data_IF_950850337283
#
_entry.id   IF_950850337283
#
_cell.length_a   1.000
_cell.length_b   1.000
_cell.length_c   1.000
_cell.angle_alpha   90.00
_cell.angle_beta   90.00
_cell.angle_gamma   90.00
#
_symmetry.space_group_name_H-M   'P 1'
#
loop_
_entity.id
_entity.type
_entity.pdbx_description
1 polymer ?
#
# COMPACT_ATOMS: atom_id res chain seq x y z
N UNK A 1 -9.25 23.20 -0.53
CA UNK A 1 -9.85 22.50 0.70
C UNK A 1 -8.51 22.29 1.83
N UNK A 2 -8.19 22.37 2.96
CA UNK A 2 -7.73 21.65 3.97
C UNK A 2 -7.28 20.61 4.26
N UNK A 3 -6.89 19.39 4.72
CA UNK A 3 -7.11 18.00 4.83
C UNK A 3 -5.65 17.57 4.85
N UNK A 4 -4.52 18.45 5.51
CA UNK A 4 -2.93 17.78 5.62
C UNK A 4 -2.63 18.27 6.87
N UNK A 5 -2.45 17.32 7.48
CA UNK A 5 -1.71 17.68 8.84
C UNK A 5 -1.93 16.31 10.07
N UNK A 6 -1.67 15.09 9.37
CA UNK A 6 -1.46 14.01 10.33
C UNK A 6 -0.62 12.71 10.07
N UNK A 7 -0.04 11.91 11.15
CA UNK A 7 0.79 11.02 10.71
C UNK A 7 0.16 9.77 10.27
N UNK A 8 0.74 8.96 9.22
CA UNK A 8 0.52 7.63 8.27
C UNK A 8 -0.54 6.92 9.22
N UNK A 9 -0.46 6.28 10.64
CA UNK A 9 -1.36 5.36 11.17
C UNK A 9 -2.27 6.76 12.55
N UNK A 10 -2.06 7.93 12.31
CA UNK A 10 -3.00 8.52 12.57
C UNK A 10 -4.13 9.50 11.78
N UNK A 11 -3.59 9.13 10.88
CA UNK A 11 -4.51 9.32 8.96
C UNK A 11 -6.01 8.44 9.58
N UNK A 12 -5.69 7.73 9.98
CA UNK A 12 -7.00 6.33 10.04
C UNK A 12 -7.96 6.43 11.18
N UNK A 13 -7.45 8.03 11.96
CA UNK A 13 -8.08 7.19 13.55
C UNK A 13 -9.04 8.78 13.02
N UNK A 14 -8.06 10.31 12.60
CA UNK A 14 -8.36 11.63 12.76
C UNK A 14 -8.86 12.00 11.37
N UNK A 15 -8.15 11.67 10.14
CA UNK A 15 -9.13 11.87 8.75
C UNK A 15 -10.34 11.01 8.73
N UNK A 16 -11.29 11.37 8.09
CA UNK A 16 -12.67 11.08 7.46
C UNK A 16 -11.98 10.24 6.34
N UNK A 17 -11.02 10.33 5.65
CA UNK A 17 -10.71 9.42 4.51
C UNK A 17 -10.31 7.84 5.20
N UNK A 18 -9.42 8.46 6.04
CA UNK A 18 -8.79 7.19 7.02
C UNK A 18 -9.12 6.41 8.05
N UNK A 19 -10.80 6.80 8.35
CA UNK A 19 -11.49 5.72 8.93
C UNK A 19 -12.09 4.59 8.09
N UNK A 20 -12.42 4.54 6.40
CA UNK A 20 -12.28 3.55 6.17
C UNK A 20 -11.70 2.24 5.87
N UNK A 21 -10.15 2.48 6.31
CA UNK A 21 -9.41 1.23 6.32
C UNK A 21 -9.98 0.86 7.64
N UNK A 22 -10.10 1.46 8.85
CA UNK A 22 -10.20 0.95 10.51
C UNK A 22 -11.30 0.12 9.94
N UNK A 23 -12.56 0.83 9.39
CA UNK A 23 -13.66 0.26 9.16
C UNK A 23 -13.97 -1.37 8.34
N UNK A 24 -12.99 -0.71 7.14
CA UNK A 24 -13.05 -2.41 6.52
C UNK A 24 -12.24 -3.05 7.00
N UNK A 25 -10.97 -3.16 8.13
CA UNK A 25 -10.64 -3.94 9.09
C UNK A 25 -11.38 -4.64 9.81
N UNK A 26 -12.27 -4.04 10.33
CA UNK A 26 -13.20 -4.09 11.45
C UNK A 26 -14.02 -5.08 11.02
N UNK A 27 -14.81 -4.89 9.72
CA UNK A 27 -15.76 -5.54 8.76
C UNK A 27 -15.04 -6.94 8.58
N UNK A 28 -13.31 -7.12 7.86
CA UNK A 28 -12.93 -8.18 7.39
C UNK A 28 -12.69 -8.84 8.69
N UNK A 29 -12.11 -8.57 10.15
CA UNK A 29 -11.71 -9.58 10.75
C UNK A 29 -13.10 -10.26 11.48
N UNK A 30 -14.13 -9.18 11.71
CA UNK A 30 -15.28 -10.06 12.38
C UNK A 30 -16.12 -11.01 10.97
N UNK A 31 -15.86 -10.80 9.87
CA UNK A 31 -16.17 -11.69 8.88
C UNK A 31 -15.61 -12.90 8.67
N UNK A 32 -14.12 -12.64 9.46
CA UNK A 32 -13.33 -14.15 9.40
C UNK A 32 -14.00 -14.62 10.85
N UNK A 33 -13.81 -13.46 11.87
CA UNK A 33 -14.42 -15.16 13.38
C UNK A 33 -15.77 -15.27 13.47
N UNK A 34 -16.72 -14.70 12.43
CA UNK A 34 -18.04 -15.18 11.97
C UNK A 34 -18.07 -16.32 11.14
N UNK A 35 -17.57 -16.38 10.15
CA UNK A 35 -16.96 -17.81 9.39
C UNK A 35 -16.34 -19.10 10.12
N UNK A 36 -15.40 -18.59 10.78
CA UNK A 36 -14.87 -19.75 12.02
C UNK A 36 -15.37 -19.77 13.02
N UNK A 37 -15.66 -19.21 13.74
CA UNK A 37 -17.20 -19.22 15.19
C UNK A 37 -17.71 -20.51 15.42
N UNK A 38 -18.51 -20.57 14.71
CA UNK A 38 -19.43 -21.16 15.08
C UNK A 38 -19.74 -22.13 13.82
N UNK A 39 -20.41 -23.36 13.53
CA UNK A 39 -20.81 -24.54 12.92
C UNK A 39 -22.33 -24.18 11.75
N UNK A 40 -22.95 -22.91 12.11
CA UNK A 40 -24.37 -23.20 11.43
C UNK A 40 -23.94 -22.50 10.04
N UNK A 41 -24.97 -22.67 9.48
CA UNK A 41 -25.43 -22.14 7.74
C UNK A 41 -25.75 -20.86 7.58
N UNK A 42 -25.87 -20.15 8.56
CA UNK A 42 -26.39 -18.92 8.54
C UNK A 42 -25.38 -18.12 8.88
N UNK A 43 -24.25 -18.40 8.93
CA UNK A 43 -22.91 -17.71 9.56
C UNK A 43 -22.47 -17.24 8.28
N UNK A 44 -22.05 -18.24 7.00
CA UNK A 44 -21.47 -18.03 6.17
C UNK A 44 -21.90 -16.85 5.45
N UNK A 45 -23.10 -16.91 5.41
CA UNK A 45 -24.22 -15.40 4.73
C UNK A 45 -23.84 -14.45 5.19
N UNK A 46 -23.62 -14.04 6.75
CA UNK A 46 -23.03 -13.47 7.88
C UNK A 46 -22.13 -12.87 7.50
N UNK A 47 -21.10 -13.56 7.63
CA UNK A 47 -19.56 -13.18 7.07
C UNK A 47 -19.54 -12.63 5.79
N UNK A 48 -20.16 -13.37 4.75
CA UNK A 48 -20.37 -12.58 3.45
C UNK A 48 -21.06 -11.11 2.79
N UNK A 49 -21.79 -11.27 3.99
CA UNK A 49 -22.72 -9.54 4.26
C UNK A 49 -21.78 -8.96 4.69
N UNK A 50 -20.36 -9.19 6.30
CA UNK A 50 -19.35 -8.59 6.76
C UNK A 50 -18.30 -8.05 5.94
N UNK A 51 -18.16 -9.18 4.71
CA UNK A 51 -17.26 -9.19 3.71
C UNK A 51 -17.81 -7.91 2.64
N UNK A 52 -19.11 -7.73 2.38
CA UNK A 52 -19.40 -7.17 1.63
C UNK A 52 -19.49 -5.64 2.47
N UNK A 53 -19.98 -5.25 3.32
CA UNK A 53 -19.57 -3.90 3.90
C UNK A 53 -18.26 -3.82 4.06
N UNK A 54 -16.85 -4.69 3.89
CA UNK A 54 -15.77 -4.63 4.58
C UNK A 54 -15.09 -3.97 2.69
N UNK A 55 -15.48 -4.36 1.68
CA UNK A 55 -15.32 -3.78 0.46
C UNK A 55 -15.92 -2.91 0.28
N UNK A 56 -17.12 -2.32 0.22
CA UNK A 56 -17.97 -0.85 0.26
C UNK A 56 -16.79 0.17 0.87
N UNK A 57 -16.33 -0.01 2.57
CA UNK A 57 -15.66 0.57 2.64
C UNK A 57 -13.84 0.94 2.21
N UNK A 58 -13.31 -0.22 1.49
CA UNK A 58 -12.42 -0.50 0.47
C UNK A 58 -12.42 -1.97 -0.14
N UNK A 59 -11.41 -1.61 -1.35
CA UNK A 59 -11.62 -3.03 -2.18
C UNK A 59 -10.80 -4.13 -1.62
N UNK A 60 -9.64 -3.92 -0.88
CA UNK A 60 -9.27 -5.06 -0.02
C UNK A 60 -10.17 -6.02 0.47
N UNK A 61 -11.47 -5.56 1.23
CA UNK A 61 -12.20 -6.50 1.47
C UNK A 61 -12.39 -7.57 1.13
N UNK A 62 -12.70 -7.62 -0.14
CA UNK A 62 -12.95 -8.17 -0.74
C UNK A 62 -12.49 -10.11 -0.59
N UNK A 63 -10.82 -9.64 -0.07
CA UNK A 63 -9.92 -10.46 0.14
C UNK A 63 -10.29 -11.53 1.19
N UNK A 64 -12.11 -11.36 2.34
CA UNK A 64 -11.77 -11.89 3.12
C UNK A 64 -12.19 -13.08 3.13
N UNK A 65 -13.22 -13.08 1.81
CA UNK A 65 -13.50 -14.52 1.13
C UNK A 65 -12.48 -15.37 0.62
N UNK A 66 -11.63 -14.79 0.11
CA UNK A 66 -10.70 -15.55 -0.14
C UNK A 66 -9.62 -16.25 0.64
N UNK A 67 -9.25 -15.38 2.07
CA UNK A 67 -8.98 -15.82 3.30
C UNK A 67 -9.29 -17.04 4.14
N UNK A 68 -10.98 -16.85 4.13
CA UNK A 68 -11.89 -17.87 4.56
C UNK A 68 -11.97 -18.99 3.61
N UNK A 69 -11.91 -19.13 2.44
CA UNK A 69 -11.60 -20.00 1.87
C UNK A 69 -9.98 -21.03 2.00
N UNK A 70 -9.07 -20.10 1.72
CA UNK A 70 -7.45 -20.67 1.78
C UNK A 70 -7.51 -20.97 3.33
N UNK A 71 -8.05 -20.84 4.10
CA UNK A 71 -8.21 -21.37 5.74
C UNK A 71 -8.63 -22.20 6.08
N UNK A 72 -10.33 -22.31 5.15
CA UNK A 72 -10.79 -23.57 5.58
C UNK A 72 -10.20 -24.90 4.55
N UNK A 73 -9.73 -24.69 3.16
CA UNK A 73 -8.78 -25.77 2.72
C UNK A 73 -7.36 -25.83 3.72
N UNK A 74 -6.59 -24.93 4.58
CA UNK A 74 -5.43 -25.40 5.56
C UNK A 74 -6.25 -25.96 6.57
N UNK A 75 -7.08 -26.22 7.56
CA UNK A 75 -8.05 -26.88 8.05
C UNK A 75 -8.45 -28.11 8.04
N UNK A 76 -8.67 -28.08 6.28
CA UNK A 76 -9.16 -29.34 6.15
C UNK A 76 -7.95 -30.31 5.06
N UNK A 77 -7.00 -30.03 5.54
CA UNK A 77 -5.76 -30.72 4.61
C UNK A 77 -5.32 -32.27 4.72
N UNK A 78 -5.57 -32.35 6.00
CA UNK A 78 -5.08 -33.69 6.79
C UNK A 78 -5.95 -34.66 6.48
N UNK A 79 -7.35 -34.38 6.88
CA UNK A 79 -8.04 -34.94 6.09
C UNK A 79 -8.29 -35.46 4.95
N UNK A 80 -8.46 -33.72 3.59
CA UNK A 80 -8.17 -34.59 2.61
C UNK A 80 -7.34 -35.56 1.96
N UNK A 81 -5.48 -35.04 2.14
CA UNK A 81 -4.85 -35.85 1.70
C UNK A 81 -5.11 -37.63 2.64
N UNK A 82 -5.89 -37.74 3.35
CA UNK A 82 -6.24 -39.74 4.05
C UNK A 82 -7.69 -40.19 2.86
N UNK A 83 -8.28 -38.74 2.39
CA UNK A 83 -9.32 -39.17 1.57
C UNK A 83 -9.21 -39.69 0.24
N UNK A 84 -7.78 -38.87 -0.47
CA UNK A 84 -8.11 -39.33 -2.05
C UNK A 84 -7.17 -40.62 -2.51
N UNK A 85 -7.01 -41.66 -0.48
CA UNK A 85 -6.92 -42.76 -0.85
C UNK A 85 -7.84 -43.61 -0.85
N UNK A 86 -9.07 -43.04 -0.11
CA UNK A 86 -10.19 -44.08 0.32
C UNK A 86 -11.46 -42.84 -0.12
N UNK A 87 -12.94 -43.52 -0.20
CA UNK A 87 -14.00 -42.75 -0.93
C UNK A 87 -13.99 -41.62 0.31
N UNK A 88 -14.52 -40.55 -0.61
CA UNK A 88 -14.59 -39.33 -0.04
C UNK A 88 -15.63 -39.48 1.43
N UNK A 89 -15.46 -38.55 2.58
CA UNK A 89 -15.84 -38.99 3.81
C UNK A 89 -17.18 -38.10 3.77
N UNK A 90 -18.47 -37.98 4.07
CA UNK A 90 -19.13 -36.62 4.52
C UNK A 90 -18.96 -35.24 5.45
N UNK A 91 -17.57 -35.78 5.98
CA UNK A 91 -16.71 -34.47 6.52
C UNK A 91 -16.39 -33.45 5.87
N UNK A 92 -16.00 -33.92 4.62
CA UNK A 92 -15.93 -32.92 3.39
C UNK A 92 -17.14 -32.31 2.70
N UNK A 93 -18.09 -32.69 2.89
CA UNK A 93 -19.11 -32.25 2.51
C UNK A 93 -20.03 -30.78 3.17
N UNK A 94 -19.69 -30.72 4.32
CA UNK A 94 -19.66 -29.39 4.96
C UNK A 94 -19.21 -28.25 4.69
N UNK A 95 -17.79 -28.58 4.70
CA UNK A 95 -16.42 -27.31 4.14
C UNK A 95 -16.85 -27.19 2.73
N UNK A 96 -16.99 -28.51 1.98
CA UNK A 96 -16.99 -27.92 0.11
C UNK A 96 -18.15 -27.10 0.09
N UNK A 97 -19.65 -27.42 0.65
CA UNK A 97 -20.50 -26.76 0.67
C UNK A 97 -19.98 -25.01 1.12
N UNK A 98 -19.23 -24.68 2.27
CA UNK A 98 -18.83 -23.53 2.90
C UNK A 98 -17.87 -22.67 1.45
N UNK A 99 -17.27 -23.71 1.18
CA UNK A 99 -16.13 -23.20 -0.03
C UNK A 99 -17.02 -22.55 -0.90
N UNK A 100 -18.00 -23.78 -1.63
CA UNK A 100 -18.53 -23.48 -3.07
C UNK A 100 -18.97 -21.99 -2.85
N UNK A 101 -20.01 -21.59 -1.30
CA UNK A 101 -20.76 -20.57 -0.95
C UNK A 101 -19.73 -19.41 -1.14
N UNK A 102 -18.78 -19.50 -0.17
CA UNK A 102 -17.69 -18.51 -0.36
C UNK A 102 -17.00 -18.03 -1.54
N UNK A 103 -16.67 -18.89 -2.87
CA UNK A 103 -16.33 -18.89 -4.11
C UNK A 103 -17.85 -18.02 -5.02
N UNK A 104 -19.04 -18.63 -4.72
CA UNK A 104 -20.13 -17.56 -5.45
C UNK A 104 -20.45 -16.58 -4.89
N UNK A 105 -20.61 -16.44 -3.65
CA UNK A 105 -20.19 -14.94 -3.43
C UNK A 105 -19.32 -13.60 -3.37
N UNK A 106 -17.98 -14.34 -3.91
CA UNK A 106 -16.78 -13.83 -4.27
C UNK A 106 -16.91 -13.62 -5.45
N UNK A 107 -17.32 -14.34 -5.99
CA UNK A 107 -17.85 -14.11 -7.97
C UNK A 107 -18.61 -13.21 -8.24
N UNK A 108 -19.95 -13.30 -6.99
CA UNK A 108 -20.74 -12.07 -6.86
C UNK A 108 -20.66 -10.97 -6.93
N UNK A 109 -19.82 -10.45 -5.77
CA UNK A 109 -19.64 -9.54 -5.00
C UNK A 109 -18.42 -8.46 -6.50
N UNK A 110 -17.92 -9.39 -6.86
CA UNK A 110 -16.97 -8.84 -7.63
C UNK A 110 -17.88 -8.58 -9.31
N UNK A 111 -18.54 -9.46 -9.50
CA UNK A 111 -19.62 -8.63 -10.63
C UNK A 111 -20.38 -7.63 -10.16
N UNK A 112 -20.91 -7.52 -8.83
CA UNK A 112 -21.63 -6.29 -8.83
C UNK A 112 -20.56 -5.00 -8.89
N UNK A 113 -19.39 -5.27 -7.84
CA UNK A 113 -18.52 -4.41 -8.24
C UNK A 113 -18.18 -3.71 -9.14
N UNK A 114 -17.69 -4.95 -10.07
CA UNK A 114 -17.90 -4.11 -11.59
C UNK A 114 -19.12 -3.85 -12.82
N UNK A 115 -20.14 -3.87 -12.13
CA UNK A 115 -21.43 -3.41 -12.34
C UNK A 115 -20.96 -1.92 -11.90
N UNK A 116 -20.99 -1.35 -11.04
CA UNK A 116 -21.10 -0.33 -10.34
C UNK A 116 -19.88 0.74 -10.89
N UNK A 117 -18.82 -0.29 -11.29
CA UNK A 117 -17.81 0.62 -12.06
C UNK A 117 -18.37 1.44 -13.32
N UNK A 118 -19.52 0.80 -13.51
CA UNK A 118 -19.70 1.34 -15.44
C UNK A 118 -18.91 0.25 -16.64
N UNK A 119 -18.85 -1.02 -15.89
CA UNK A 119 -17.65 -1.50 -16.81
C UNK A 119 -16.62 -0.95 -16.86
N UNK A 120 -15.59 0.45 -16.60
CA UNK A 120 -14.86 0.94 -16.60
C UNK A 120 -13.44 1.04 -15.41
N UNK A 121 -12.07 0.61 -15.88
CA UNK A 121 -11.59 0.24 -14.99
C UNK A 121 -10.70 1.92 -14.77
N UNK A 122 -10.82 1.63 -13.42
CA UNK A 122 -9.62 3.39 -12.46
C UNK A 122 -8.89 3.90 -13.96
N UNK A 123 -8.78 4.67 -14.98
CA UNK A 123 -7.72 5.29 -16.05
C UNK A 123 -6.95 6.00 -14.42
N UNK A 124 -5.56 5.70 -14.79
CA UNK A 124 -4.55 6.71 -14.19
C UNK A 124 -3.32 6.74 -14.92
N UNK A 125 -2.85 7.68 -14.20
CA UNK A 125 -1.34 8.21 -15.38
C UNK A 125 0.34 7.91 -14.81
N UNK A 126 0.80 8.31 -15.79
CA UNK A 126 2.24 7.75 -15.26
C UNK A 126 2.97 8.39 -14.27
N UNK A 127 2.25 9.42 -14.04
CA UNK A 127 2.29 10.33 -13.02
C UNK A 127 2.45 9.49 -11.21
N UNK A 128 0.90 8.85 -11.09
CA UNK A 128 0.77 8.22 -10.30
C UNK A 128 1.61 6.07 -9.94
N UNK A 129 2.02 5.74 -11.25
CA UNK A 129 2.52 4.49 -10.73
C UNK A 129 3.20 4.65 -12.34
N UNK A 130 4.70 5.27 -12.20
CA UNK A 130 5.84 5.28 -13.43
C UNK A 130 5.89 3.75 -13.87
N UNK A 131 6.08 2.82 -13.05
CA UNK A 131 6.66 1.76 -13.28
C UNK A 131 5.29 1.06 -14.19
N UNK A 132 4.48 1.03 -13.74
CA UNK A 132 3.27 0.47 -14.67
C UNK A 132 3.42 0.66 -16.14
N UNK A 133 4.06 1.86 -16.54
CA UNK A 133 4.54 2.29 -18.14
C UNK A 133 5.13 2.13 -18.52
N UNK A 134 6.10 1.20 -18.09
CA UNK A 134 8.03 0.68 -18.80
C UNK A 134 7.73 0.37 -19.56
N UNK A 135 7.81 -0.11 -20.84
CA UNK A 135 7.62 -1.01 -21.96
C UNK A 135 8.42 -1.98 -21.59
N UNK A 136 9.98 -2.41 -20.79
CA UNK A 136 10.36 -3.74 -20.53
C UNK A 136 9.15 -4.61 -19.50
N UNK A 137 8.71 -5.35 -19.62
CA UNK A 137 8.40 -6.13 -18.84
C UNK A 137 8.84 -6.76 -17.07
N UNK A 138 10.39 -7.35 -18.13
CA UNK A 138 10.96 -7.16 -17.04
C UNK A 138 11.50 -6.49 -15.69
N UNK A 139 11.51 -4.99 -16.51
CA UNK A 139 11.72 -3.67 -15.50
C UNK A 139 10.53 -3.58 -14.54
N UNK A 140 9.33 -3.87 -14.98
CA UNK A 140 8.14 -3.64 -14.22
C UNK A 140 8.08 -4.84 -13.65
N UNK A 141 8.19 -6.20 -13.75
CA UNK A 141 8.24 -6.98 -12.89
C UNK A 141 9.20 -6.72 -11.41
N UNK A 142 10.59 -6.51 -11.86
CA UNK A 142 11.47 -6.46 -10.22
C UNK A 142 11.47 -5.26 -9.59
N UNK A 143 10.63 -4.08 -10.41
CA UNK A 143 10.39 -2.95 -9.77
C UNK A 143 8.81 -3.39 -8.61
N UNK A 144 8.13 -3.83 -9.06
CA UNK A 144 7.12 -4.25 -8.32
C UNK A 144 7.14 -5.44 -7.21
N UNK A 145 8.64 -6.32 -7.68
CA UNK A 145 8.34 -7.18 -6.89
C UNK A 145 9.48 -6.53 -4.92
N UNK A 146 10.16 -5.50 -5.93
CA UNK A 146 11.26 -4.44 -4.88
C UNK A 146 9.72 -3.74 -3.91
N UNK A 147 9.12 -3.17 -4.88
CA UNK A 147 7.70 -2.64 -4.27
C UNK A 147 7.25 -3.13 -2.95
N UNK A 148 6.59 -4.41 -3.19
CA UNK A 148 6.43 -5.36 -2.36
C UNK A 148 7.32 -5.71 -1.28
N UNK A 149 8.70 -6.13 -1.82
CA UNK A 149 9.44 -5.72 -0.13
C UNK A 149 9.97 -4.78 0.45
N UNK A 150 9.56 -3.80 -0.32
CA UNK A 150 9.88 -1.78 0.22
C UNK A 150 8.38 -1.65 1.09
N UNK A 151 7.03 -2.14 0.95
CA UNK A 151 5.91 -2.38 1.68
C UNK A 151 6.05 -3.32 2.67
N UNK A 152 6.58 -4.13 3.16
CA UNK A 152 6.80 -5.13 3.79
C UNK A 152 7.69 -4.75 5.16
N UNK A 153 9.24 -4.00 4.61
CA UNK A 153 10.17 -3.48 5.26
C UNK A 153 9.21 -2.48 5.89
N UNK A 154 8.05 -1.30 5.67
CA UNK A 154 7.74 -0.38 6.21
C UNK A 154 7.11 -1.07 7.02
N UNK A 155 6.24 -2.06 7.18
CA UNK A 155 5.82 -2.76 8.74
C UNK A 155 6.39 -3.17 9.71
N UNK A 156 8.14 -3.70 9.47
CA UNK A 156 8.96 -3.58 10.20
C UNK A 156 10.07 -2.46 10.72
N UNK A 157 10.24 -2.09 10.05
CA UNK A 157 11.24 -0.64 10.25
C UNK A 157 10.62 0.50 8.90
N UNK A 158 9.69 1.42 9.80
CA UNK A 158 8.86 2.51 9.28
C UNK A 158 9.87 3.74 9.14
N UNK A 159 11.10 3.86 8.53
CA UNK A 159 12.65 4.74 8.98
C UNK A 159 12.11 5.75 7.54
N UNK A 160 11.60 5.06 6.35
CA UNK A 160 11.62 6.18 5.47
C UNK A 160 10.09 6.41 5.00
N UNK A 161 9.69 7.41 5.63
CA UNK A 161 8.11 7.64 5.26
C UNK A 161 8.25 8.94 4.42
N UNK A 162 7.32 8.93 3.09
CA UNK A 162 7.16 10.51 3.09
C UNK A 162 5.28 10.60 3.09
N UNK A 163 4.79 11.54 2.72
CA UNK A 163 3.11 11.89 2.91
C UNK A 163 2.72 11.53 1.49
N UNK A 164 3.60 11.63 0.67
CA UNK A 164 3.46 11.16 -1.14
C UNK A 164 5.11 10.84 -1.60
N UNK A 165 4.22 9.12 -2.32
CA UNK A 165 4.86 8.46 -3.43
C UNK A 165 4.76 8.68 -4.57
N UNK A 166 4.40 9.72 -5.08
CA UNK A 166 3.98 9.70 -6.53
C UNK A 166 5.41 10.14 -7.55
N UNK A 167 5.16 10.43 -8.41
CA UNK A 167 6.38 11.23 -9.65
C UNK A 167 7.20 10.83 -9.39
N UNK A 168 7.78 9.38 -9.54
CA UNK A 168 9.58 9.10 -9.53
C UNK A 168 9.44 8.81 -8.16
N UNK A 169 9.08 8.89 -7.28
CA UNK A 169 9.43 8.70 -5.58
C UNK A 169 10.80 7.59 -5.39
N UNK A 170 10.11 6.79 -6.53
CA UNK A 170 11.01 5.05 -6.03
C UNK A 170 11.64 5.42 -7.71
N UNK A 171 12.87 5.22 -7.91
CA UNK A 171 13.34 5.28 -8.77
C UNK A 171 13.23 3.54 -9.42
N UNK A 172 12.90 2.94 -10.97
CA UNK A 172 12.74 1.93 -11.86
C UNK A 172 13.66 1.32 -11.63
N UNK A 173 14.08 -0.26 -11.20
CA UNK A 173 14.93 -0.93 -11.39
C UNK A 173 15.10 -1.36 -12.39
N UNK A 174 15.99 -0.93 -13.56
CA UNK A 174 16.36 -1.20 -14.29
C UNK A 174 17.48 -2.64 -14.92
N UNK A 175 18.89 -2.65 -13.90
CA UNK A 175 19.17 -3.71 -13.48
C UNK A 175 19.32 -4.80 -12.99
N UNK A 176 19.89 -5.83 -12.58
CA UNK A 176 19.01 -7.36 -11.66
C UNK A 176 20.50 -6.75 -10.93
N UNK A 177 21.43 -6.36 -11.11
CA UNK A 177 22.44 -6.10 -9.81
C UNK A 177 22.48 -4.75 -8.90
N UNK A 178 21.11 -4.20 -9.38
CA UNK A 178 20.86 -3.17 -8.13
C UNK A 178 20.56 -3.53 -6.85
N UNK A 179 21.56 -2.72 -5.89
CA UNK A 179 21.83 -3.01 -4.70
C UNK A 179 20.37 -3.35 -3.62
N UNK A 180 19.00 -2.77 -4.39
CA UNK A 180 17.70 -2.89 -4.11
C UNK A 180 17.44 -4.57 -3.95
N UNK A 181 18.04 -4.53 -5.21
CA UNK A 181 17.08 -6.34 -5.28
C UNK A 181 17.73 -6.95 -4.07
N UNK A 182 18.85 -7.02 -3.02
CA UNK A 182 18.97 -7.82 -2.12
C UNK A 182 17.51 -7.45 -1.12
N UNK A 183 17.25 -6.51 -1.01
CA UNK A 183 15.74 -6.40 0.01
C UNK A 183 14.94 -7.76 -0.45
N UNK A 184 14.97 -7.35 -1.97
CA UNK A 184 13.68 -8.40 -2.90
C UNK A 184 14.17 -9.59 -2.51
N UNK A 185 15.16 -9.96 -2.90
CA UNK A 185 15.55 -11.45 -2.66
C UNK A 185 15.59 -11.97 -1.10
N UNK A 186 15.93 -10.88 -0.21
CA UNK A 186 15.74 -11.47 1.35
C UNK A 186 14.20 -11.44 1.81
N UNK A 187 13.21 -10.26 1.47
CA UNK A 187 12.28 -10.79 1.37
C UNK A 187 11.49 -11.75 0.76
N UNK A 188 12.07 -12.40 -0.37
CA UNK A 188 11.36 -13.50 -1.15
C UNK A 188 11.74 -14.84 -0.56
N UNK A 189 13.28 -14.63 -0.26
CA UNK A 189 13.98 -15.33 0.97
C UNK A 189 12.75 -16.19 2.14
N UNK A 190 12.71 -15.23 3.06
CA UNK A 190 11.79 -14.54 4.22
C UNK A 190 10.51 -15.68 4.22
N UNK A 191 9.79 -15.02 3.07
CA UNK A 191 8.76 -16.06 2.76
C UNK A 191 8.43 -16.89 2.30
N UNK A 192 9.35 -17.24 1.47
CA UNK A 192 9.36 -19.20 1.01
C UNK A 192 10.03 -19.60 2.13
N UNK A 193 11.07 -19.43 3.10
CA UNK A 193 11.69 -20.35 4.05
C UNK A 193 10.26 -20.49 5.32
N UNK A 194 9.31 -19.45 5.39
CA UNK A 194 8.10 -19.31 6.23
C UNK A 194 7.21 -20.24 5.79
N UNK A 195 6.69 -20.14 4.61
CA UNK A 195 5.85 -20.84 3.82
C UNK A 195 6.16 -22.07 3.78
N UNK A 196 7.20 -22.88 2.78
CA UNK A 196 7.89 -23.47 3.53
C UNK A 196 7.97 -24.50 5.21
N UNK A 197 7.91 -23.80 5.60
CA UNK A 197 7.70 -24.23 7.22
C UNK A 197 6.33 -24.51 7.60
N UNK A 198 5.93 -23.42 6.91
CA UNK A 198 4.19 -23.73 7.42
C UNK A 198 3.23 -24.94 6.53
N UNK A 199 4.15 -25.24 5.59
CA UNK A 199 3.43 -26.71 4.34
C UNK A 199 3.99 -27.62 4.65
N UNK A 200 5.30 -27.88 5.57
CA UNK A 200 5.81 -29.16 6.71
C UNK A 200 5.40 -29.90 7.33
N UNK A 201 4.77 -28.86 8.37
CA UNK A 201 3.73 -28.86 9.62
C UNK A 201 2.39 -28.65 9.16
N UNK A 202 1.70 -28.52 8.23
CA UNK A 202 0.94 -28.70 7.65
C UNK A 202 -0.21 -30.08 8.04
N UNK A 203 0.18 -31.26 8.14
CA UNK A 203 -0.64 -32.05 8.77
C UNK A 203 -0.80 -32.04 9.86
N UNK A 204 0.41 -31.87 10.83
CA UNK A 204 0.07 -31.72 12.50
C UNK A 204 -0.07 -30.48 12.78
N UNK A 205 -0.95 -29.17 12.03
CA UNK A 205 -1.71 -27.98 12.08
C UNK A 205 -0.55 -27.59 13.24
N UNK A 206 0.63 -27.36 13.76
CA UNK A 206 1.73 -27.09 14.69
C UNK A 206 1.69 -25.62 14.83
N UNK A 207 1.73 -24.81 14.06
CA UNK A 207 2.28 -23.33 13.60
C UNK A 207 0.93 -22.86 12.86
N UNK A 208 -0.22 -22.74 13.34
CA UNK A 208 -1.51 -22.27 12.79
C UNK A 208 -1.77 -20.64 13.23
N UNK A 209 -0.49 -19.85 13.86
CA UNK A 209 -0.74 -18.56 13.76
C UNK A 209 0.13 -17.98 12.94
N UNK A 210 1.37 -18.93 12.99
CA UNK A 210 2.18 -18.45 11.39
C UNK A 210 1.31 -18.10 9.97
N UNK A 211 0.45 -19.62 9.77
CA UNK A 211 -0.30 -19.43 8.35
C UNK A 211 -1.15 -18.47 8.52
N UNK A 212 -1.65 -18.00 9.69
CA UNK A 212 -2.86 -17.27 9.73
C UNK A 212 -2.22 -15.84 9.81
N UNK A 213 -1.12 -15.92 10.05
CA UNK A 213 -0.29 -14.18 9.92
C UNK A 213 0.70 -13.83 8.77
N UNK A 214 0.66 -15.45 7.87
CA UNK A 214 1.44 -15.37 6.25
C UNK A 214 -0.05 -15.16 5.53
N UNK A 215 -0.74 -15.48 5.87
CA UNK A 215 -2.43 -15.51 4.56
C UNK A 215 -2.89 -13.84 4.82
N UNK A 216 -2.85 -13.49 5.92
CA UNK A 216 -3.18 -11.95 6.45
C UNK A 216 -2.33 -10.51 6.03
N UNK A 217 -0.81 -11.71 5.92
CA UNK A 217 0.18 -10.83 5.67
C UNK A 217 0.11 -10.86 3.80
N UNK A 218 -0.16 -11.87 3.02
CA UNK A 218 -0.05 -11.77 1.74
C UNK A 218 -1.49 -11.97 0.77
N UNK A 219 -2.56 -12.11 1.33
CA UNK A 219 -3.51 -12.23 0.54
C UNK A 219 -4.62 -10.86 0.18
N UNK A 220 -4.81 -9.96 1.42
CA UNK A 220 -4.98 -8.72 1.61
C UNK A 220 -4.21 -8.08 0.61
N UNK A 221 -2.63 -7.91 0.62
CA UNK A 221 -1.65 -6.84 0.21
C UNK A 221 -1.95 -7.27 -1.65
N UNK A 222 -2.31 -8.40 -1.82
CA UNK A 222 -2.16 -8.81 -3.45
C UNK A 222 -2.61 -8.19 -4.70
N UNK A 223 -4.46 -7.47 -4.31
CA UNK A 223 -5.18 -6.72 -4.82
C UNK A 223 -4.01 -5.17 -5.23
N UNK A 224 -2.95 -5.06 -4.33
CA UNK A 224 -2.12 -3.52 -4.03
C UNK A 224 -0.76 -3.72 -4.44
N UNK A 225 -0.48 -5.11 -4.54
CA UNK A 225 0.66 -5.62 -5.44
C UNK A 225 1.76 -4.97 -6.79
N UNK A 226 0.85 -4.64 -7.00
CA UNK A 226 1.39 -4.30 -8.54
C UNK A 226 1.35 -5.19 -9.59
N UNK A 227 1.53 -6.85 -9.24
CA UNK A 227 1.65 -7.93 -9.56
C UNK A 227 0.44 -8.73 -10.25
N UNK A 228 -0.60 -8.38 -10.06
CA UNK A 228 -1.93 -9.30 -10.60
C UNK A 228 -2.37 -8.00 -11.18
N UNK A 229 -2.60 -6.60 -10.48
CA UNK A 229 -3.77 -6.06 -11.29
C UNK A 229 -3.28 -4.61 -11.05
N UNK A 230 -2.59 -3.62 -11.92
CA UNK A 230 -2.00 -2.24 -11.92
C UNK A 230 -2.83 -1.38 -11.03
N UNK A 231 -2.59 -0.96 -10.34
CA UNK A 231 -2.83 0.19 -9.58
C UNK A 231 -2.50 1.83 -9.61
N UNK A 232 -3.28 2.70 -8.86
CA UNK A 232 -2.56 4.00 -9.39
C UNK A 232 -1.79 4.30 -8.48
N UNK A 233 -1.05 4.02 -7.51
CA UNK A 233 0.09 4.18 -6.57
C UNK A 233 1.07 3.34 -6.63
N UNK A 234 2.44 3.86 -6.33
CA UNK A 234 3.76 2.93 -6.04
C UNK A 234 3.90 2.65 -4.70
N UNK A 235 3.85 3.35 -3.74
CA UNK A 235 4.03 2.58 -2.52
C UNK A 235 2.34 3.53 -1.85
N UNK A 236 2.03 2.76 -0.99
CA UNK A 236 0.65 3.32 -0.26
C UNK A 236 0.60 2.81 0.63
N UNK A 237 1.00 2.82 1.82
CA UNK A 237 1.10 2.82 3.95
C UNK A 237 -0.27 2.56 4.18
N UNK A 238 -1.55 3.28 3.69
CA UNK A 238 -2.76 2.77 3.70
C UNK A 238 -3.48 1.64 3.64
N UNK A 239 -2.21 0.86 2.82
CA UNK A 239 -2.92 -0.66 2.31
C UNK A 239 -2.42 -1.47 3.42
N UNK A 240 -0.96 -1.24 3.81
CA UNK A 240 -1.01 -2.00 4.70
C UNK A 240 -1.60 -2.65 6.34
N UNK A 241 -2.92 -1.59 6.23
CA UNK A 241 -3.57 -1.78 7.72
C UNK A 241 -4.32 -3.25 7.89
N UNK A 242 -4.52 -3.85 6.61
CA UNK A 242 -5.10 -5.21 6.99
C UNK A 242 -3.69 -5.92 7.69
N UNK A 243 -2.88 -6.36 6.37
CA UNK A 243 -1.47 -6.72 6.38
C UNK A 243 -0.88 -6.67 7.76
N UNK A 244 -0.61 -5.59 8.63
CA UNK A 244 -0.20 -5.36 9.55
C UNK A 244 -0.30 -6.33 10.56
N UNK A 245 -2.07 -6.71 10.59
CA UNK A 245 -2.56 -8.00 11.42
C UNK A 245 -1.53 -9.18 11.05
N UNK A 246 -1.29 -9.33 10.00
CA UNK A 246 -0.27 -10.72 10.06
C UNK A 246 1.04 -10.50 10.30
N UNK A 247 1.19 -8.98 10.05
CA UNK A 247 3.11 -9.24 10.68
C UNK A 247 3.14 -8.90 11.61
N UNK A 248 2.39 -8.48 12.84
CA UNK A 248 1.95 -8.44 14.45
C UNK A 248 1.75 -10.25 15.13
N UNK A 249 0.91 -10.66 14.03
CA UNK A 249 0.52 -12.21 13.98
C UNK A 249 1.89 -12.37 14.20
N UNK A 250 3.02 -12.49 13.15
CA UNK A 250 3.97 -13.60 12.65
C UNK A 250 5.27 -12.95 14.01
N UNK A 251 5.33 -11.73 14.58
CA UNK A 251 6.07 -11.27 15.37
C UNK A 251 5.79 -11.72 16.45
N UNK A 252 4.70 -11.58 17.03
CA UNK A 252 3.93 -11.77 18.42
C UNK A 252 4.57 -13.56 18.61
N UNK A 253 3.92 -14.34 17.70
CA UNK A 253 4.32 -15.63 17.21
C UNK A 253 6.15 -16.25 17.48
N UNK A 254 7.15 -15.27 16.32
CA UNK A 254 7.96 -15.75 16.73
C UNK A 254 8.96 -15.19 18.16
N UNK A 255 8.54 -14.27 18.73
CA UNK A 255 8.80 -14.20 20.12
C UNK A 255 8.28 -15.02 21.10
N UNK A 256 6.91 -15.60 20.98
CA UNK A 256 6.62 -16.56 21.63
C UNK A 256 7.63 -17.99 21.59
N UNK A 257 7.93 -18.12 20.33
CA UNK A 257 8.67 -19.21 20.16
C UNK A 257 10.12 -19.10 20.80
N UNK A 258 10.59 -18.00 20.76
CA UNK A 258 11.91 -17.57 20.82
C UNK A 258 11.96 -17.69 22.77
N UNK A 259 11.00 -16.95 23.02
CA UNK A 259 10.90 -17.07 24.49
C UNK A 259 10.94 -18.51 25.38
N UNK A 260 10.38 -19.09 24.97
CA UNK A 260 10.67 -20.65 25.21
C UNK A 260 12.61 -20.92 25.61
N UNK A 261 13.07 -20.53 24.87
CA UNK A 261 14.31 -20.76 24.70
C UNK A 261 15.13 -19.85 26.18
N UNK A 262 16.14 -21.17 27.04
CA UNK A 262 16.44 -20.26 28.41
C UNK A 262 16.91 -18.78 28.41
N UNK A 263 17.83 -18.89 27.17
CA UNK A 263 19.28 -17.70 26.94
C UNK A 263 18.64 -16.77 26.11
N UNK A 264 16.89 -16.28 25.74
CA UNK A 264 16.42 -15.72 24.30
C UNK A 264 15.93 -14.61 25.88
N UNK A 265 15.53 -14.81 26.38
CA UNK A 265 14.54 -13.80 27.48
C UNK A 265 15.17 -12.35 27.63
N UNK A 266 15.97 -12.73 28.04
CA UNK A 266 17.13 -11.48 28.76
C UNK A 266 17.51 -10.55 27.04
N UNK A 267 17.64 -11.04 26.26
CA UNK A 267 18.11 -10.50 24.84
C UNK A 267 16.01 -9.91 24.34
N UNK A 268 15.33 -10.54 24.71
CA UNK A 268 14.33 -10.27 23.95
C UNK A 268 13.32 -8.79 24.56
N UNK A 269 13.81 -9.23 26.22
CA UNK A 269 13.30 -7.51 26.67
C UNK A 269 13.96 -6.56 26.82
N UNK A 270 15.57 -6.77 26.54
CA UNK A 270 16.29 -5.35 26.44
C UNK A 270 16.14 -5.00 24.64
N UNK A 271 15.75 -6.28 24.14
CA UNK A 271 15.38 -5.74 22.08
C UNK A 271 14.13 -4.96 22.11
N UNK A 272 13.12 -5.31 22.82
CA UNK A 272 11.69 -4.83 22.92
C UNK A 272 11.68 -3.18 23.63
N UNK A 273 12.72 -3.45 24.90
CA UNK A 273 12.90 -2.41 25.15
C UNK A 273 13.77 -0.92 24.50
N UNK A 274 14.57 -1.45 23.74
CA UNK A 274 15.31 -0.54 22.70
C UNK A 274 14.48 -0.05 21.57
N UNK A 275 13.81 -1.48 20.69
CA UNK A 275 12.88 -0.69 20.12
C UNK A 275 11.57 -0.08 20.33
N UNK A 276 11.25 -0.18 21.51
CA UNK A 276 9.82 0.64 22.00
C UNK A 276 11.08 2.25 22.27
N UNK A 277 11.77 2.54 22.91
CA UNK A 277 12.72 3.61 22.93
C UNK A 277 13.03 4.23 21.25
N UNK A 278 13.40 3.43 20.81
CA UNK A 278 13.67 4.35 19.74
C UNK A 278 12.48 4.61 18.96
N UNK A 279 11.27 3.55 19.23
CA UNK A 279 10.15 4.15 18.35
C UNK A 279 9.14 5.73 18.89
N UNK A 280 9.46 5.92 20.27
CA UNK A 280 8.79 7.00 21.43
C UNK A 280 9.77 7.87 20.72
N UNK A 281 11.12 7.88 20.50
CA UNK A 281 11.88 9.17 20.09
C UNK A 281 11.74 9.55 18.34
N UNK A 282 11.92 7.85 17.42
CA UNK A 282 10.96 8.18 16.17
C UNK A 282 9.73 9.20 16.25
N UNK A 283 9.00 8.92 16.63
CA UNK A 283 7.63 9.16 17.05
C UNK A 283 7.71 10.82 17.28
N UNK A 284 8.29 11.16 18.58
CA UNK A 284 8.43 12.37 18.79
C UNK A 284 9.26 12.98 17.93
N UNK A 285 10.32 12.65 17.35
CA UNK A 285 10.97 13.74 15.92
C UNK A 285 9.73 14.10 14.97
N UNK A 286 9.00 12.56 14.83
CA UNK A 286 8.10 12.73 13.43
C UNK A 286 7.07 13.70 13.34
N UNK A 287 6.88 13.84 14.99
CA UNK A 287 5.56 14.80 15.35
C UNK A 287 6.03 16.46 14.72
N UNK A 288 7.64 16.36 15.01
CA UNK A 288 7.77 17.69 14.51
C UNK A 288 7.61 18.54 13.40
N UNK A 289 8.29 17.44 12.45
CA UNK A 289 7.85 17.43 10.95
C UNK A 289 6.30 18.05 10.59
N UNK A 290 5.27 17.26 10.77
CA UNK A 290 3.91 17.79 11.18
C UNK A 290 3.54 18.76 11.56
N UNK A 291 4.16 19.35 12.09
CA UNK A 291 4.04 20.87 12.87
C UNK A 291 3.62 22.05 11.89
N UNK A 292 4.18 22.14 11.19
CA UNK A 292 4.02 23.52 9.97
C UNK A 292 4.19 23.10 8.32
N UNK A 293 3.20 23.35 7.45
CA UNK A 293 3.84 22.88 6.08
C UNK A 293 5.26 22.69 5.51
N UNK A 294 6.24 23.90 6.41
CA UNK A 294 7.30 24.14 5.76
C UNK A 294 8.11 22.72 6.09
N UNK A 295 8.38 22.85 7.53
CA UNK A 295 8.81 21.34 8.09
C UNK A 295 8.25 20.01 7.75
N UNK A 296 7.27 19.80 6.78
CA UNK A 296 6.74 18.75 6.21
C UNK A 296 7.35 19.11 5.46
N UNK A 297 6.89 19.85 4.48
CA UNK A 297 7.76 19.64 2.86
C UNK A 297 9.47 19.25 2.90
N UNK A 298 10.19 20.00 3.91
CA UNK A 298 11.41 19.99 3.87
C UNK A 298 11.75 18.27 4.27
N UNK A 299 11.10 17.76 4.99
CA UNK A 299 11.77 16.80 5.83
C UNK A 299 11.39 15.46 4.36
N UNK A 300 9.79 15.74 3.79
CA UNK A 300 9.87 14.62 2.39
C UNK A 300 10.73 15.08 1.53
N UNK A 301 11.25 16.19 1.09
CA UNK A 301 12.02 16.28 0.06
C UNK A 301 14.18 15.63 0.72
N UNK A 302 13.92 15.81 1.92
CA UNK A 302 15.04 14.95 2.64
C UNK A 302 15.27 13.45 2.51
N UNK A 303 13.99 12.80 2.25
CA UNK A 303 13.94 11.43 1.92
C UNK A 303 13.54 11.29 0.52
N UNK A 304 13.16 12.42 -0.40
CA UNK A 304 12.88 11.79 -1.53
C UNK A 304 13.58 13.45 -2.24
N UNK A 305 14.67 13.27 -2.69
CA UNK A 305 14.85 14.72 -2.98
C UNK A 305 15.34 14.87 -4.59
N UNK A 306 14.63 13.34 -5.37
CA UNK A 306 14.50 13.07 -6.65
C UNK A 306 12.55 13.24 -7.44
N UNK A 307 11.72 13.62 -6.45
CA UNK A 307 10.70 13.95 -6.12
C UNK A 307 9.91 15.06 -7.06
N UNK A 308 9.12 15.05 -8.41
CA UNK A 308 9.17 15.79 -8.83
C UNK A 308 7.94 16.97 -8.24
N UNK A 309 6.60 16.26 -7.49
CA UNK A 309 5.65 16.98 -7.12
C UNK A 309 6.18 17.37 -5.84
N UNK A 310 7.20 17.18 -4.88
CA UNK A 310 7.90 17.62 -3.84
C UNK A 310 8.38 18.79 -3.99
N UNK A 311 9.02 18.93 -5.16
CA UNK A 311 10.12 19.99 -5.66
C UNK A 311 8.61 21.16 -6.03
N UNK A 312 7.38 20.90 -6.59
CA UNK A 312 6.61 21.75 -6.95
C UNK A 312 5.50 22.26 -5.66
N UNK A 313 5.21 21.31 -4.82
CA UNK A 313 4.91 21.47 -3.71
C UNK A 313 5.57 22.86 -3.12
N UNK A 314 6.65 22.56 -2.38
CA UNK A 314 7.90 23.30 -1.94
C UNK A 314 8.02 24.80 -2.89
N UNK A 315 7.90 24.53 -3.78
CA UNK A 315 7.94 25.86 -4.92
C UNK A 315 6.71 26.57 -4.61
N UNK A 316 5.54 26.42 -4.84
CA UNK A 316 4.02 26.47 -4.19
C UNK A 316 4.33 27.38 -3.06
N UNK A 317 4.99 26.63 -2.02
CA UNK A 317 4.96 27.21 -0.80
C UNK A 317 5.79 28.47 -0.14
N UNK A 318 6.89 28.36 -0.79
CA UNK A 318 8.06 29.70 -1.66
C UNK A 318 7.63 30.38 -1.92
N UNK A 319 6.40 30.41 -3.14
CA UNK A 319 5.76 31.38 -3.58
C UNK A 319 4.87 32.28 -3.01
N UNK A 320 4.24 31.46 -2.06
CA UNK A 320 3.43 32.18 -0.89
C UNK A 320 4.06 32.70 0.18
N UNK A 321 5.18 32.56 0.83
CA UNK A 321 5.76 33.09 1.65
C UNK A 321 7.33 33.77 0.94
N UNK A 322 6.19 34.69 -0.51
CA UNK A 322 7.01 35.67 -1.21
C UNK A 322 8.40 35.38 -1.52
N UNK A 323 9.16 33.99 -1.34
CA UNK A 323 10.39 33.73 -2.18
C UNK A 323 10.76 33.01 -3.12
N UNK A 324 9.87 34.11 -4.02
CA UNK A 324 10.09 33.87 -5.69
C UNK A 324 11.31 33.28 -6.01
N UNK A 325 12.50 33.73 -5.76
CA UNK A 325 13.96 33.62 -6.26
C UNK A 325 14.00 31.45 -6.08
N UNK A 326 13.53 31.47 -5.02
CA UNK A 326 13.72 30.04 -4.33
C UNK A 326 12.51 29.17 -4.88
N UNK A 327 11.43 29.48 -4.91
CA UNK A 327 10.16 29.06 -5.68
C UNK A 327 10.78 28.78 -7.30
N UNK A 328 11.61 30.00 -7.78
CA UNK A 328 11.60 29.29 -9.27
C UNK A 328 12.80 28.21 -9.18
N UNK A 329 13.55 27.79 -8.57
CA UNK A 329 14.41 27.34 -8.43
C UNK A 329 13.99 25.64 -8.25
N UNK A 330 12.62 25.77 -7.57
CA UNK A 330 12.22 24.49 -7.05
C UNK A 330 11.51 24.04 -8.04
N UNK A 331 10.49 24.73 -8.80
CA UNK A 331 9.96 24.52 -10.09
C UNK A 331 10.91 24.11 -11.65
N UNK A 332 12.06 24.81 -11.52
CA UNK A 332 12.99 24.20 -12.15
C UNK A 332 13.32 22.70 -12.21
N UNK A 333 13.70 22.41 -10.87
CA UNK A 333 14.10 21.06 -10.34
C UNK A 333 12.99 20.00 -10.76
N UNK A 334 11.55 20.41 -9.94
CA UNK A 334 10.40 20.08 -11.11
C UNK A 334 10.16 19.39 -11.72
N UNK A 335 10.79 20.74 -13.19
CA UNK A 335 10.79 20.29 -14.12
C UNK A 335 11.88 19.28 -14.84
N UNK A 336 12.46 19.51 -14.52
CA UNK A 336 13.99 18.88 -14.65
C UNK A 336 13.61 17.54 -14.59
N UNK A 337 13.03 17.21 -13.31
CA UNK A 337 12.82 15.61 -12.86
C UNK A 337 11.25 15.14 -13.62
N UNK A 338 10.51 16.07 -14.20
CA UNK A 338 9.07 15.47 -15.13
C UNK A 338 8.75 16.56 -15.65
N UNK A 339 9.52 16.83 -17.02
CA UNK A 339 9.54 17.94 -18.19
C UNK A 339 8.06 18.07 -18.62
N UNK A 340 7.39 16.98 -18.30
CA UNK A 340 5.67 16.90 -18.66
C UNK A 340 4.59 17.80 -17.56
N UNK A 341 5.34 18.25 -16.20
CA UNK A 341 4.43 18.81 -15.35
C UNK A 341 3.90 20.29 -15.60
N UNK A 342 2.47 20.04 -17.06
CA UNK A 342 1.88 21.49 -17.06
C UNK A 342 1.69 22.19 -16.04
N UNK A 343 1.88 21.53 -14.79
CA UNK A 343 1.15 22.82 -13.40
C UNK A 343 2.70 23.70 -13.05
N UNK A 344 3.63 23.00 -12.96
CA UNK A 344 4.37 23.10 -12.57
C UNK A 344 5.18 24.14 -13.75
N UNK A 345 4.98 24.25 -15.24
CA UNK A 345 5.36 25.28 -16.13
C UNK A 345 4.03 26.30 -16.13
N UNK A 346 2.90 26.22 -15.30
CA UNK A 346 1.71 27.07 -15.62
C UNK A 346 2.63 28.38 -14.35
N UNK A 347 3.18 27.44 -13.45
CA UNK A 347 3.04 28.04 -11.70
C UNK A 347 4.49 28.88 -12.18
N UNK A 348 5.47 28.35 -13.02
CA UNK A 348 6.82 29.18 -13.53
C UNK A 348 6.66 30.69 -13.65
N UNK A 349 5.63 30.10 -15.18
CA UNK A 349 5.24 30.94 -16.00
C UNK A 349 4.71 31.96 -15.07
N UNK A 350 3.95 31.55 -14.20
CA UNK A 350 3.75 33.74 -13.09
C UNK A 350 4.56 34.09 -12.53
N UNK A 351 5.89 33.86 -12.08
CA UNK A 351 6.91 34.18 -11.66
C UNK A 351 8.25 34.59 -12.25
N UNK A 352 8.10 34.46 -14.14
CA UNK A 352 8.92 34.88 -14.66
C UNK A 352 9.12 36.07 -15.37
N UNK A 353 9.74 37.24 -15.66
CA UNK A 353 9.73 38.53 -15.74
C UNK A 353 9.54 38.85 -17.21
N UNK A 354 9.97 37.87 -18.13
CA UNK A 354 10.52 38.06 -19.52
C UNK A 354 8.97 37.68 -20.17
N UNK A 355 8.05 38.42 -20.81
CA UNK A 355 6.96 37.70 -21.13
C UNK A 355 7.24 36.94 -21.84
N UNK A 356 8.06 36.74 -23.04
CA UNK A 356 8.48 35.48 -24.23
C UNK A 356 8.92 34.20 -23.27
N UNK A 357 9.17 34.36 -22.09
CA UNK A 357 9.61 33.08 -20.91
C UNK A 357 8.39 32.83 -20.42
N UNK A 358 7.77 33.52 -19.89
CA UNK A 358 6.45 33.19 -19.35
C UNK A 358 5.67 32.17 -20.26
N UNK A 359 5.41 33.00 -21.70
CA UNK A 359 4.46 32.73 -23.18
C UNK A 359 4.64 31.10 -23.02
N UNK A 360 6.28 30.57 -23.35
CA UNK A 360 6.81 30.05 -23.63
C UNK A 360 6.34 28.69 -22.65
N UNK A 361 6.39 29.19 -20.85
CA UNK A 361 5.66 28.02 -20.19
C UNK A 361 4.11 28.20 -20.27
N UNK A 362 3.53 28.87 -20.32
CA UNK A 362 2.08 28.59 -20.32
C UNK A 362 1.69 27.59 -21.71
N UNK A 363 2.79 27.93 -23.18
CA UNK A 363 2.31 27.27 -24.49
C UNK A 363 2.56 25.41 -23.93
N UNK A 364 3.83 25.78 -23.02
CA UNK A 364 4.49 24.07 -22.10
C UNK A 364 3.38 23.75 -21.23
N UNK A 365 2.70 23.95 -20.98
CA UNK A 365 1.29 23.81 -19.85
C UNK A 365 0.45 23.38 -20.64
N UNK A 366 0.04 24.12 -21.56
CA UNK A 366 -0.70 23.35 -22.96
C UNK A 366 -0.56 22.58 -23.18
N UNK A 367 0.57 22.02 -23.69
CA UNK A 367 0.92 20.97 -24.98
C UNK A 367 1.00 19.79 -23.96
N UNK A 368 1.36 19.77 -22.80
CA UNK A 368 1.38 18.47 -21.92
C UNK A 368 -0.03 18.43 -20.99
N UNK A 369 -1.25 19.58 -21.33
CA UNK A 369 -2.17 19.82 -20.47
C UNK A 369 -3.41 20.44 -21.59
N UNK A 370 -3.72 20.09 -22.53
CA UNK A 370 -4.64 21.18 -23.25
C UNK A 370 -5.79 21.70 -22.69
N UNK A 371 -6.22 20.80 -21.56
CA UNK A 371 -7.76 21.40 -20.81
C UNK A 371 -7.04 22.32 -19.41
N UNK A 372 -5.68 23.10 -19.23
CA UNK A 372 -5.15 23.12 -18.35
C UNK A 372 -5.38 24.77 -18.23
N UNK A 373 -6.72 25.39 -17.44
CA UNK A 373 -7.71 26.06 -17.12
C UNK A 373 -6.48 27.16 -17.02
N UNK A 374 -5.98 27.41 -15.72
CA UNK A 374 -5.12 28.50 -15.41
C UNK A 374 -4.04 28.84 -16.54
N UNK A 375 -3.70 27.69 -17.30
CA UNK A 375 -2.76 28.27 -18.59
C UNK A 375 -3.32 28.80 -19.52
N UNK A 376 -4.44 28.41 -19.86
CA UNK A 376 -5.38 29.71 -20.90
C UNK A 376 -5.14 30.97 -20.40
N UNK A 377 -5.67 30.83 -19.25
CA UNK A 377 -5.82 31.80 -18.45
C UNK A 377 -5.01 33.33 -18.19
N UNK A 378 -4.23 32.39 -18.15
CA UNK A 378 -2.29 33.41 -17.77
C UNK A 378 -1.82 34.02 -19.15
N UNK A 379 -2.36 33.21 -20.24
CA UNK A 379 -1.66 33.49 -21.79
C UNK A 379 -2.47 34.57 -22.20
N UNK A 380 -3.97 34.39 -22.02
CA UNK A 380 -4.62 35.50 -22.63
C UNK A 380 -4.67 36.69 -21.77
N UNK A 381 -3.81 36.66 -20.31
CA UNK A 381 -3.21 37.65 -19.71
C UNK A 381 -2.16 38.37 -19.95
N UNK A 382 -1.35 37.48 -20.75
CA UNK A 382 -0.13 37.93 -21.07
C UNK A 382 -0.30 38.83 -22.79
N UNK A 383 -1.07 38.42 -23.15
CA UNK A 383 -1.48 38.90 -24.70
C UNK A 383 -2.13 40.13 -24.92
N UNK A 384 -2.86 40.17 -23.66
CA UNK A 384 -3.75 41.51 -23.44
C UNK A 384 -2.23 42.72 -23.02
#
# INVERSE_FOLDING_TARGET
MAALHEPPQLYHVAGVVGRADVLACAFFLSSLLLYHGSSGKDQVWSSVALAALSMLAKETGLTALLFNVAFDVYRSWSPVTKSLNVKWRWKCDNVCGRVVRAIAALILLVAVRLTLLQGSLPAFSAQDNPPAFHPSFAVRLITFCYLAAFNWWLLLCPWTLSHDWQMGSVPLITSGWDPRNLLTVAALIALLALSYRCLLDLELQRHTPAVVGLMLLVIPYLPASNLLVTVGFVVAERVLYIPSVGSVLLTAYGIQLLWRRRGARRLLVVGAAVLVAAGVVRTSLRNMDWRTRETLLRADLSVLPHNAKLHYNFANFLKDVEQQENAIKHYKEALKLWPSYASAHNNLGTLVLASGRAEYHFLQALKYNRDHVNAHYNLAKLYR
#
